data_IF_907713882297
#
_entry.id   IF_907713882297
#
_cell.length_a   1.000
_cell.length_b   1.000
_cell.length_c   1.000
_cell.angle_alpha   90.00
_cell.angle_beta   90.00
_cell.angle_gamma   90.00
#
_symmetry.space_group_name_H-M   'P 1'
#
loop_
_entity.id
_entity.type
_entity.pdbx_description
1 polymer ?
#
# COMPACT_ATOMS: atom_id res chain seq x y z
N UNK A 1 -17.41 -25.41 3.83
CA UNK A 1 -16.34 -25.52 3.64
C UNK A 1 -15.13 -24.18 3.08
N UNK A 2 -14.88 -24.11 2.32
CA UNK A 2 -14.54 -22.95 1.89
C UNK A 2 -14.39 -21.67 2.70
N UNK A 3 -15.29 -20.89 3.38
CA UNK A 3 -15.62 -20.33 4.07
C UNK A 3 -14.37 -20.60 5.63
N UNK A 4 -14.69 -21.44 6.44
CA UNK A 4 -13.80 -21.79 7.37
C UNK A 4 -12.30 -21.95 6.93
N UNK A 5 -11.99 -22.97 5.66
CA UNK A 5 -10.44 -23.25 4.97
C UNK A 5 -9.89 -21.62 4.90
N UNK A 6 -10.79 -20.51 4.56
CA UNK A 6 -9.96 -18.94 4.39
C UNK A 6 -9.47 -18.54 5.43
N UNK A 7 -10.93 -18.37 6.77
CA UNK A 7 -10.65 -18.04 7.92
C UNK A 7 -9.33 -18.38 8.30
N UNK A 8 -9.30 -20.29 8.03
CA UNK A 8 -8.16 -20.59 9.26
C UNK A 8 -7.03 -20.44 8.29
N UNK A 9 -7.03 -19.86 7.32
CA UNK A 9 -5.62 -19.68 6.39
C UNK A 9 -5.48 -17.88 6.78
N UNK A 10 -6.28 -17.27 6.84
CA UNK A 10 -5.94 -15.33 7.44
C UNK A 10 -5.42 -15.79 8.66
N UNK A 11 -5.87 -16.44 10.06
CA UNK A 11 -5.57 -16.86 11.02
C UNK A 11 -3.94 -16.93 10.99
N UNK A 12 -3.82 -18.32 10.31
CA UNK A 12 -2.63 -18.46 9.90
C UNK A 12 -1.45 -17.62 9.79
N UNK A 13 -1.88 -16.87 8.78
CA UNK A 13 -1.11 -15.71 8.09
C UNK A 13 -0.79 -14.66 9.19
N UNK A 14 -1.87 -14.19 9.81
CA UNK A 14 -1.58 -13.42 11.25
C UNK A 14 -0.68 -13.98 12.21
N UNK A 15 -1.03 -15.55 12.18
CA UNK A 15 0.42 -15.65 13.24
C UNK A 15 1.57 -15.85 12.60
N UNK A 16 1.59 -16.58 11.89
CA UNK A 16 3.39 -16.09 10.97
C UNK A 16 3.62 -14.83 10.88
N UNK A 17 2.60 -14.18 10.51
CA UNK A 17 3.36 -12.69 10.49
C UNK A 17 4.27 -12.43 12.34
N UNK A 18 3.12 -12.48 13.22
CA UNK A 18 3.25 -12.16 14.69
C UNK A 18 4.41 -12.85 14.83
N UNK A 19 5.33 -14.30 14.26
CA UNK A 19 6.53 -14.85 14.49
C UNK A 19 7.49 -14.57 13.49
N UNK A 20 7.17 -13.33 12.95
CA UNK A 20 7.82 -13.16 11.62
C UNK A 20 8.46 -14.04 10.73
N UNK A 21 7.83 -15.67 10.43
CA UNK A 21 8.65 -16.16 9.94
C UNK A 21 8.23 -16.03 8.31
N UNK A 22 9.80 -16.15 7.65
CA UNK A 22 9.71 -15.56 6.30
C UNK A 22 8.97 -16.60 5.58
N UNK A 23 8.12 -16.11 4.79
CA UNK A 23 8.31 -15.20 3.86
C UNK A 23 7.11 -14.02 3.85
N UNK A 24 6.21 -14.19 5.40
CA UNK A 24 4.89 -13.75 5.39
C UNK A 24 4.91 -12.58 5.61
N UNK A 25 6.14 -11.76 6.39
CA UNK A 25 6.05 -10.42 6.91
C UNK A 25 6.30 -9.38 5.60
N UNK A 26 6.91 -9.96 4.53
CA UNK A 26 7.11 -9.28 3.02
C UNK A 26 5.83 -9.64 2.50
N UNK A 27 4.98 -10.53 2.32
CA UNK A 27 4.43 -11.14 1.33
C UNK A 27 2.70 -11.05 2.15
N UNK A 28 2.94 -10.33 3.08
CA UNK A 28 1.46 -10.63 4.34
C UNK A 28 0.16 -9.75 3.12
N UNK A 29 0.33 -8.95 2.79
CA UNK A 29 -0.31 -8.03 2.32
C UNK A 29 -1.31 -8.97 1.13
N UNK A 30 -0.94 -9.62 0.21
CA UNK A 30 -1.09 -10.57 -0.69
C UNK A 30 -1.99 -12.10 0.22
N UNK A 31 -0.64 -12.39 1.07
CA UNK A 31 -1.47 -13.51 2.02
C UNK A 31 -2.85 -13.25 3.09
N UNK A 32 -3.16 -12.21 3.02
CA UNK A 32 -4.17 -11.58 4.30
C UNK A 32 -5.34 -10.88 2.91
N UNK A 33 -5.05 -10.79 1.79
CA UNK A 33 -6.25 -10.39 1.10
C UNK A 33 -6.79 -11.66 0.10
N UNK A 34 -5.93 -12.51 -0.37
CA UNK A 34 -6.86 -13.58 -1.03
C UNK A 34 -7.36 -14.45 -0.12
N UNK A 35 -7.36 -15.22 1.24
CA UNK A 35 -8.35 -15.42 1.63
C UNK A 35 -9.82 -14.22 2.22
N UNK A 36 -9.09 -13.39 2.53
CA UNK A 36 -10.41 -12.10 2.62
C UNK A 36 -11.23 -12.00 1.53
N UNK A 37 -10.71 -12.28 -0.03
CA UNK A 37 -11.66 -12.30 -1.54
C UNK A 37 -12.61 -13.67 -0.88
N UNK A 38 -12.05 -14.67 -0.69
CA UNK A 38 -13.07 -16.16 -0.99
C UNK A 38 -13.78 -16.09 0.43
N UNK A 39 -13.32 -15.32 1.67
CA UNK A 39 -14.58 -14.79 2.78
C UNK A 39 -15.49 -13.99 2.09
N UNK A 40 -15.64 -12.80 1.52
CA UNK A 40 -16.41 -12.02 0.91
C UNK A 40 -17.32 -12.92 0.30
N UNK A 41 -16.66 -13.84 -0.87
CA UNK A 41 -17.46 -14.08 -1.71
C UNK A 41 -18.42 -15.64 -1.20
N UNK A 42 -17.66 -16.42 -0.58
CA UNK A 42 -18.64 -17.17 0.30
C UNK A 42 -19.85 -16.73 0.78
N UNK A 43 -19.25 -15.13 1.88
CA UNK A 43 -20.79 -14.90 2.46
C UNK A 43 -21.83 -14.14 1.13
N UNK A 44 -21.50 -13.26 -0.07
CA UNK A 44 -22.22 -13.39 -1.29
C UNK A 44 -23.21 -14.24 -1.26
N UNK A 45 -22.73 -15.85 -1.61
CA UNK A 45 -23.03 -16.90 -1.67
C UNK A 45 -24.15 -16.91 -0.70
N UNK A 46 -23.60 -17.08 0.35
CA UNK A 46 -25.07 -17.41 1.83
C UNK A 46 -25.93 -16.45 1.84
N UNK A 47 -25.80 -15.68 1.35
CA UNK A 47 -27.08 -14.08 1.26
C UNK A 47 -27.57 -14.47 0.09
N UNK A 48 -27.53 -15.69 -0.78
CA UNK A 48 -27.89 -15.97 -1.68
C UNK A 48 -27.53 -15.70 -3.27
N UNK A 49 -26.75 -15.29 -3.08
CA UNK A 49 -25.61 -14.49 -4.37
C UNK A 49 -24.79 -15.35 -5.26
N UNK A 50 -24.61 -14.76 -6.24
CA UNK A 50 -23.64 -16.12 -7.09
C UNK A 50 -22.42 -15.64 -6.62
N UNK A 51 -21.45 -16.52 -6.92
CA UNK A 51 -20.50 -16.32 -6.24
C UNK A 51 -19.48 -15.67 -7.78
N UNK A 52 -18.93 -14.51 -7.72
CA UNK A 52 -17.90 -14.15 -8.33
C UNK A 52 -16.99 -14.71 -8.48
N UNK A 53 -16.03 -15.53 -7.94
CA UNK A 53 -15.04 -16.40 -7.80
C UNK A 53 -14.82 -17.92 -8.66
N UNK A 54 -16.06 -18.41 -8.87
CA UNK A 54 -16.61 -19.60 -9.06
C UNK A 54 -16.25 -20.15 -10.44
N UNK A 55 -16.48 -19.02 -11.72
CA UNK A 55 -16.22 -19.23 -12.78
C UNK A 55 -14.66 -18.48 -13.27
N UNK A 56 -14.14 -19.70 -13.62
CA UNK A 56 -12.76 -20.05 -13.67
C UNK A 56 -12.39 -18.80 -15.05
N UNK A 57 -12.88 -18.71 -16.17
CA UNK A 57 -12.44 -17.68 -17.34
C UNK A 57 -12.67 -16.24 -16.79
N UNK A 58 -13.67 -15.91 -16.23
CA UNK A 58 -13.80 -14.74 -15.48
C UNK A 58 -13.10 -14.32 -14.61
N UNK A 59 -13.10 -15.29 -13.83
CA UNK A 59 -11.99 -15.16 -12.43
C UNK A 59 -10.63 -14.45 -13.16
N UNK A 60 -9.80 -15.70 -14.13
CA UNK A 60 -9.21 -14.84 -14.53
C UNK A 60 -8.80 -13.49 -15.25
N UNK A 61 -9.68 -13.39 -16.31
CA UNK A 61 -10.14 -11.95 -16.70
C UNK A 61 -10.33 -10.99 -15.81
N UNK A 62 -10.75 -11.03 -14.36
CA UNK A 62 -11.14 -9.74 -13.69
C UNK A 62 -9.94 -9.56 -13.08
N UNK A 63 -8.94 -11.16 -12.25
CA UNK A 63 -8.06 -10.38 -11.55
C UNK A 63 -6.35 -9.92 -13.01
N UNK A 64 -6.86 -10.29 -13.99
CA UNK A 64 -5.65 -9.38 -15.02
C UNK A 64 -6.10 -7.69 -15.43
N UNK A 65 -7.53 -8.14 -15.29
CA UNK A 65 -8.01 -6.61 -15.79
C UNK A 65 -8.16 -5.96 -14.35
N UNK A 66 -7.89 -6.18 -13.00
CA UNK A 66 -7.45 -5.82 -11.92
C UNK A 66 -6.17 -4.80 -12.06
N UNK A 67 -4.83 -5.92 -12.04
CA UNK A 67 -3.77 -5.53 -12.27
C UNK A 67 -3.53 -4.59 -12.85
N UNK A 68 -4.30 -4.52 -14.35
CA UNK A 68 -4.34 -3.79 -15.62
C UNK A 68 -4.56 -2.20 -14.78
N UNK A 69 -6.21 -2.29 -14.53
CA UNK A 69 -6.26 -0.87 -14.09
C UNK A 69 -5.67 -0.35 -12.88
N UNK A 70 -4.92 -1.13 -11.92
CA UNK A 70 -4.07 -0.65 -10.61
C UNK A 70 -2.91 0.21 -11.13
N UNK A 71 -2.15 -0.77 -12.40
CA UNK A 71 -1.20 -0.28 -13.27
C UNK A 71 -1.10 1.11 -13.70
N UNK A 72 -2.60 1.50 -14.36
CA UNK A 72 -2.81 2.61 -14.98
C UNK A 72 -2.25 3.65 -14.18
N UNK A 73 -3.18 3.69 -12.57
CA UNK A 73 -2.83 5.03 -11.72
C UNK A 73 -1.39 4.67 -11.17
N UNK A 74 -0.50 3.73 -11.59
CA UNK A 74 0.67 3.70 -11.11
C UNK A 74 1.56 4.65 -12.06
N UNK A 75 1.53 4.23 -13.82
CA UNK A 75 1.71 4.94 -14.71
C UNK A 75 1.61 6.61 -14.25
N UNK A 76 0.50 7.13 -13.96
CA UNK A 76 -0.10 8.17 -13.74
C UNK A 76 0.94 8.38 -12.54
N UNK A 77 1.31 7.76 -11.09
CA UNK A 77 2.18 7.97 -10.37
C UNK A 77 3.01 8.42 -10.81
N UNK A 78 4.15 7.84 -11.32
CA UNK A 78 5.43 7.98 -11.72
C UNK A 78 5.46 9.68 -11.96
N UNK A 79 4.37 10.62 -12.74
CA UNK A 79 4.15 11.57 -12.25
C UNK A 79 3.91 12.57 -10.94
N UNK A 80 3.00 11.95 -10.22
CA UNK A 80 2.66 12.30 -8.90
C UNK A 80 3.47 11.99 -7.93
N UNK A 81 4.42 11.02 -7.72
CA UNK A 81 4.69 10.68 -6.75
C UNK A 81 4.33 10.44 -5.24
N UNK A 82 2.85 10.61 -5.12
CA UNK A 82 1.81 10.02 -4.40
C UNK A 82 2.31 9.33 -3.11
N UNK A 83 3.01 7.96 -3.87
CA UNK A 83 3.51 6.86 -2.85
C UNK A 83 4.43 6.25 -3.38
N UNK A 84 5.06 5.50 -2.89
CA UNK A 84 6.53 4.92 -3.45
C UNK A 84 6.84 3.03 -2.40
N UNK A 85 7.17 1.95 -2.90
CA UNK A 85 7.11 0.90 -2.35
C UNK A 85 8.87 0.60 -1.70
N UNK A 86 8.67 0.40 -0.32
CA UNK A 86 9.71 -0.46 0.19
C UNK A 86 9.32 -1.66 0.81
N UNK A 87 10.22 -2.29 0.90
CA UNK A 87 11.09 -3.26 1.62
C UNK A 87 10.36 -4.79 0.75
N UNK A 88 10.16 -4.37 -0.62
CA UNK A 88 9.80 -5.12 -1.65
C UNK A 88 10.88 -6.61 -1.43
N UNK A 89 10.49 -7.85 -2.12
CA UNK A 89 11.57 -8.66 -2.37
C UNK A 89 12.89 -8.08 -3.46
N UNK A 90 13.60 -8.53 -3.18
CA UNK A 90 15.05 -8.45 -4.17
C UNK A 90 14.94 -8.80 -5.38
N UNK A 91 14.84 -9.90 -5.37
CA UNK A 91 14.43 -11.12 -6.61
C UNK A 91 13.59 -9.60 -7.81
N UNK A 92 13.66 -9.54 -8.75
CA UNK A 92 13.39 -8.44 -9.80
C UNK A 92 11.79 -9.46 -10.40
N UNK A 93 11.96 -10.83 -10.73
CA UNK A 93 10.72 -11.44 -10.87
C UNK A 93 10.03 -11.94 -9.58
N UNK A 94 10.23 -12.25 -8.45
CA UNK A 94 9.56 -12.32 -7.60
C UNK A 94 8.91 -11.32 -7.03
N UNK A 95 9.39 -9.75 -7.11
CA UNK A 95 8.96 -8.84 -6.65
C UNK A 95 7.88 -8.49 -7.73
N UNK A 96 7.79 -8.35 -8.91
CA UNK A 96 6.86 -8.35 -10.06
C UNK A 96 5.83 -8.96 -9.91
N UNK A 97 6.13 -10.48 -9.88
CA UNK A 97 4.99 -11.79 -9.67
C UNK A 97 4.10 -10.84 -8.56
N UNK A 98 4.87 -10.44 -7.38
CA UNK A 98 4.09 -10.10 -5.82
C UNK A 98 3.35 -8.72 -6.17
N UNK A 99 3.66 -7.92 -7.06
CA UNK A 99 3.15 -6.62 -7.18
C UNK A 99 1.67 -7.13 -7.96
N UNK A 100 1.83 -8.10 -9.28
CA UNK A 100 0.99 -8.35 -10.29
C UNK A 100 0.06 -8.85 -9.38
N UNK A 101 0.31 -9.83 -8.66
CA UNK A 101 -0.77 -10.52 -7.40
C UNK A 101 -1.61 -9.40 -6.40
N UNK A 102 -1.00 -8.63 -6.32
CA UNK A 102 -1.29 -7.57 -4.99
C UNK A 102 -2.17 -7.23 -5.44
N UNK A 103 -1.84 -6.16 -7.10
CA UNK A 103 -3.11 -5.50 -7.98
C UNK A 103 -3.91 -6.21 -8.29
N UNK A 104 -4.17 -7.65 -9.03
CA UNK A 104 -5.09 -8.74 -9.57
C UNK A 104 -6.56 -8.38 -7.79
N UNK A 105 -5.82 -8.49 -6.72
CA UNK A 105 -7.19 -8.33 -5.55
C UNK A 105 -7.95 -6.99 -5.61
N UNK A 106 -7.70 -5.71 -6.93
CA UNK A 106 -8.16 -4.41 -6.65
C UNK A 106 -9.86 -4.69 -7.08
N UNK A 107 -10.07 -5.15 -8.14
CA UNK A 107 -11.37 -4.82 -8.86
C UNK A 107 -11.89 -5.95 -8.05
N UNK A 108 -12.28 -7.49 -7.13
CA UNK A 108 -12.78 -8.26 -6.57
C UNK A 108 -12.79 -7.28 -4.74
N UNK A 109 -11.66 -6.91 -4.48
CA UNK A 109 -12.00 -6.08 -3.34
C UNK A 109 -12.80 -4.68 -3.19
N UNK A 110 -13.32 -4.63 -4.38
CA UNK A 110 -14.46 -3.53 -4.34
C UNK A 110 -15.82 -4.36 -4.70
N UNK A 111 -15.61 -5.06 -5.79
CA UNK A 111 -17.41 -6.24 -6.45
C UNK A 111 -17.86 -6.54 -5.26
N UNK A 112 -16.66 -7.33 -4.71
CA UNK A 112 -17.33 -8.41 -3.63
C UNK A 112 -18.18 -7.77 -2.29
N UNK A 113 -17.57 -6.62 -1.51
CA UNK A 113 -18.46 -5.58 -0.93
C UNK A 113 -19.80 -4.99 -1.27
N UNK A 114 -19.49 -4.83 -2.46
CA UNK A 114 -20.70 -4.19 -3.31
C UNK A 114 -21.92 -5.43 -3.33
N UNK A 115 -21.62 -6.26 -3.56
CA UNK A 115 -22.54 -7.66 -4.14
C UNK A 115 -22.76 -7.99 -2.63
N UNK A 116 -22.14 -7.60 -1.65
CA UNK A 116 -22.63 -8.18 -0.24
C UNK A 116 -24.08 -7.46 0.37
N UNK A 117 -23.26 -5.75 0.25
CA UNK A 117 -24.48 -4.81 0.48
C UNK A 117 -25.82 -5.21 -0.74
N UNK A 118 -25.40 -5.44 -1.57
CA UNK A 118 -26.74 -5.64 -2.61
C UNK A 118 -27.70 -6.46 -2.01
N UNK A 119 -27.43 -7.61 -1.49
CA UNK A 119 -28.02 -9.19 -1.07
C UNK A 119 -28.52 -8.53 -0.03
N UNK A 120 -27.85 -8.07 1.25
CA UNK A 120 -28.88 -7.32 2.14
C UNK A 120 -29.56 -6.31 1.69
N UNK A 121 -29.51 -6.42 0.70
CA UNK A 121 -30.82 -4.65 0.14
C UNK A 121 -30.23 -3.48 0.74
N UNK A 122 -28.91 -2.95 1.37
CA UNK A 122 -28.97 -1.54 1.57
C UNK A 122 -28.95 -0.58 0.06
N UNK A 123 -29.46 0.39 0.99
CA UNK A 123 -29.88 1.23 0.19
C UNK A 123 -30.93 0.99 -1.20
N UNK A 124 -31.83 0.16 -1.13
CA UNK A 124 -32.62 -0.51 -2.07
C UNK A 124 -33.67 1.17 -2.10
N UNK A 125 -33.97 1.25 -3.42
CA UNK A 125 -35.20 2.15 -3.92
C UNK A 125 -34.75 4.14 -3.38
N UNK A 126 -33.05 3.71 -2.84
CA UNK A 126 -32.40 5.10 -3.54
C UNK A 126 -32.59 5.62 -4.72
N UNK A 127 -33.60 6.65 -4.96
CA UNK A 127 -33.55 6.88 -6.30
C UNK A 127 -33.77 8.59 -5.86
N UNK A 128 -33.91 9.09 -7.32
CA UNK A 128 -33.75 10.76 -8.06
C UNK A 128 -34.82 10.80 -9.11
N UNK A 129 -34.58 12.05 -9.24
CA UNK A 129 -35.25 12.21 -10.54
C UNK A 129 -34.42 11.89 -11.55
N UNK A 130 -35.09 11.25 -12.68
CA UNK A 130 -34.31 10.85 -13.88
C UNK A 130 -34.26 11.99 -15.17
N UNK A 131 -33.29 11.77 -15.82
CA UNK A 131 -32.97 12.78 -16.57
C UNK A 131 -32.52 12.02 -18.05
N UNK A 132 -32.68 12.84 -19.07
CA UNK A 132 -32.56 11.93 -20.52
C UNK A 132 -30.83 12.37 -20.67
N UNK A 133 -29.98 11.80 -20.10
CA UNK A 133 -28.38 11.72 -20.91
C UNK A 133 -28.62 11.58 -22.39
N UNK A 134 -28.39 13.05 -22.99
CA UNK A 134 -28.00 13.57 -24.57
C UNK A 134 -26.89 12.66 -24.65
N UNK A 135 -26.19 12.72 -26.15
CA UNK A 135 -25.42 12.36 -26.41
C UNK A 135 -23.62 13.31 -26.28
N UNK A 136 -24.17 15.16 -26.18
CA UNK A 136 -23.78 16.28 -25.80
C UNK A 136 -22.85 16.12 -24.21
N UNK A 137 -23.97 15.70 -23.33
CA UNK A 137 -23.63 15.56 -22.46
C UNK A 137 -22.72 14.67 -21.60
N UNK A 138 -22.19 12.93 -22.27
CA UNK A 138 -21.08 12.87 -22.48
C UNK A 138 -20.01 13.07 -23.20
N UNK A 139 -20.30 13.81 -24.36
CA UNK A 139 -18.57 14.56 -24.69
C UNK A 139 -18.35 15.60 -23.68
N UNK A 140 -19.14 16.24 -23.45
CA UNK A 140 -18.54 16.86 -22.25
C UNK A 140 -17.77 16.86 -21.12
N UNK A 141 -18.38 15.28 -20.55
CA UNK A 141 -18.26 14.97 -19.22
C UNK A 141 -16.62 14.17 -19.51
N UNK A 142 -16.45 13.30 -20.98
CA UNK A 142 -15.31 12.54 -21.32
C UNK A 142 -14.31 14.28 -21.60
N UNK A 143 -14.78 15.38 -22.48
CA UNK A 143 -13.51 16.18 -21.80
C UNK A 143 -13.13 16.97 -20.78
N UNK A 144 -14.19 17.06 -19.82
CA UNK A 144 -14.04 17.52 -18.50
C UNK A 144 -13.16 16.48 -17.79
N UNK A 145 -12.94 14.52 -18.16
CA UNK A 145 -12.07 14.32 -17.57
C UNK A 145 -11.07 14.28 -18.09
N UNK A 146 -10.71 13.93 -19.74
CA UNK A 146 -9.12 14.23 -20.07
C UNK A 146 -8.60 15.74 -19.59
N UNK A 147 -9.40 17.12 -19.58
CA UNK A 147 -8.90 18.29 -19.05
C UNK A 147 -8.60 18.04 -17.22
N UNK A 148 -9.23 17.44 -16.32
CA UNK A 148 -8.86 16.93 -15.17
C UNK A 148 -7.76 16.14 -14.94
N UNK A 149 -7.29 15.61 -16.25
CA UNK A 149 -6.37 14.48 -15.74
C UNK A 149 -5.32 14.97 -16.83
N UNK A 150 -5.25 15.88 -17.56
CA UNK A 150 -4.07 16.86 -18.11
C UNK A 150 -3.90 17.82 -16.47
N UNK A 151 -4.56 18.29 -16.73
CA UNK A 151 -4.38 19.77 -14.46
C UNK A 151 -3.38 18.83 -13.79
N UNK A 152 -3.81 18.11 -13.46
CA UNK A 152 -3.59 16.61 -12.58
C UNK A 152 -1.95 16.46 -12.71
N UNK A 153 -1.69 16.21 -14.24
CA UNK A 153 -0.40 15.82 -14.36
C UNK A 153 0.56 17.21 -14.78
N UNK A 154 -0.44 18.14 -14.76
CA UNK A 154 0.63 19.95 -14.71
C UNK A 154 0.93 20.01 -13.71
N UNK A 155 -0.24 19.89 -12.55
CA UNK A 155 0.13 20.60 -11.45
C UNK A 155 -0.01 19.51 -10.48
N UNK A 156 0.79 18.79 -10.65
CA UNK A 156 0.13 17.41 -9.25
C UNK A 156 0.13 17.61 -7.77
N UNK A 157 1.15 18.67 -7.32
CA UNK A 157 1.13 19.19 -6.11
C UNK A 157 0.33 19.44 -5.75
N UNK A 158 -1.02 19.46 -6.50
CA UNK A 158 -2.35 20.32 -5.85
C UNK A 158 -3.35 19.36 -5.77
N UNK A 159 -3.51 19.68 -7.19
CA UNK A 159 -4.88 18.40 -8.18
C UNK A 159 -4.35 16.88 -8.14
N UNK A 160 -3.76 16.54 -7.55
CA UNK A 160 -3.66 14.84 -7.12
C UNK A 160 -5.12 14.29 -6.86
N UNK A 161 -5.72 14.95 -5.98
CA UNK A 161 -6.89 14.44 -5.49
C UNK A 161 -7.97 14.33 -6.50
N UNK A 162 -7.83 14.81 -7.88
CA UNK A 162 -9.10 14.89 -9.23
C UNK A 162 -8.47 13.98 -9.54
N UNK A 163 -7.59 13.17 -9.36
CA UNK A 163 -7.32 11.92 -10.36
C UNK A 163 -8.59 10.72 -9.96
N UNK A 164 -8.79 10.59 -9.50
CA UNK A 164 -10.17 9.74 -8.38
C UNK A 164 -11.75 10.30 -8.99
N UNK A 165 -11.57 10.58 -10.44
CA UNK A 165 -12.82 11.24 -10.70
C UNK A 165 -12.61 11.41 -12.14
N UNK A 166 -11.49 11.76 -12.71
CA UNK A 166 -10.64 11.96 -14.30
C UNK A 166 -11.00 10.82 -15.01
N UNK A 167 -10.31 9.70 -14.51
CA UNK A 167 -10.27 8.14 -15.26
C UNK A 167 -11.97 8.26 -15.47
N UNK A 168 -12.62 8.39 -14.00
CA UNK A 168 -13.94 8.05 -14.13
C UNK A 168 -14.94 9.02 -15.15
N UNK A 169 -14.73 9.88 -15.09
CA UNK A 169 -15.64 10.46 -16.35
C UNK A 169 -14.69 10.36 -17.57
N UNK A 170 -13.69 9.99 -18.08
CA UNK A 170 -13.09 9.51 -19.37
C UNK A 170 -14.02 7.78 -19.57
N UNK A 171 -14.10 7.05 -19.06
CA UNK A 171 -14.31 6.00 -18.47
C UNK A 171 -15.97 5.30 -18.81
N UNK A 172 -16.72 6.08 -18.06
CA UNK A 172 -17.98 6.34 -17.88
C UNK A 172 -19.16 6.41 -19.51
N UNK A 173 -18.60 7.63 -20.20
CA UNK A 173 -19.20 7.74 -21.48
C UNK A 173 -18.67 6.98 -21.83
N UNK A 174 -17.58 5.79 -22.26
CA UNK A 174 -17.65 5.16 -23.13
C UNK A 174 -18.40 3.99 -22.59
N UNK A 175 -18.36 3.32 -21.92
CA UNK A 175 -19.03 2.54 -21.15
C UNK A 175 -20.47 2.62 -21.36
N UNK A 176 -21.16 3.91 -21.15
CA UNK A 176 -22.85 4.16 -21.46
C UNK A 176 -22.83 3.94 -22.88
N UNK A 177 -22.61 4.52 -23.94
CA UNK A 177 -22.45 4.07 -25.31
C UNK A 177 -22.75 2.24 -25.58
N UNK A 178 -21.96 1.56 -24.89
CA UNK A 178 -22.25 0.32 -25.02
C UNK A 178 -22.56 -0.93 -23.99
N UNK A 179 -22.51 -0.48 -23.01
CA UNK A 179 -23.80 -1.09 -22.05
C UNK A 179 -24.33 -0.32 -20.76
N UNK A 180 -25.61 0.24 -21.38
CA UNK A 180 -26.16 1.06 -20.41
C UNK A 180 -26.40 1.04 -19.05
N UNK A 181 -26.77 -0.15 -18.98
CA UNK A 181 -27.03 -1.01 -17.72
C UNK A 181 -26.07 -1.46 -17.03
N UNK A 182 -25.13 -1.24 -17.76
CA UNK A 182 -23.43 -1.50 -16.35
C UNK A 182 -23.17 -0.05 -16.05
N UNK A 183 -23.31 1.41 -16.80
CA UNK A 183 -22.89 2.55 -16.57
C UNK A 183 -23.08 2.83 -15.38
N UNK A 184 -22.81 3.88 -14.65
CA UNK A 184 -23.36 4.01 -13.72
C UNK A 184 -23.57 5.76 -14.13
N UNK A 185 -23.67 6.33 -15.55
CA UNK A 185 -24.20 7.20 -15.92
C UNK A 185 -25.65 7.13 -16.05
N UNK A 186 -25.70 5.42 -16.74
CA UNK A 186 -26.79 4.61 -16.98
C UNK A 186 -27.84 4.80 -15.43
N UNK A 187 -27.50 4.28 -14.66
CA UNK A 187 -27.70 4.24 -13.30
C UNK A 187 -28.60 6.12 -12.91
N UNK A 188 -27.59 7.00 -12.99
CA UNK A 188 -27.88 8.60 -12.81
C UNK A 188 -29.06 9.23 -14.02
N UNK A 189 -29.24 7.92 -15.11
CA UNK A 189 -29.81 8.78 -16.31
C UNK A 189 -31.72 8.09 -15.77
N UNK A 190 -31.17 7.45 -15.43
CA UNK A 190 -32.66 6.41 -14.95
C UNK A 190 -33.03 6.88 -12.98
N UNK A 191 -32.56 8.08 -12.61
CA UNK A 191 -32.18 8.18 -11.31
C UNK A 191 -31.91 7.34 -10.27
N UNK A 192 -31.36 6.12 -10.31
CA UNK A 192 -31.02 5.17 -9.47
C UNK A 192 -29.71 5.62 -8.83
N UNK A 193 -30.06 5.51 -7.79
CA UNK A 193 -28.59 5.82 -6.75
C UNK A 193 -28.07 4.39 -6.04
N UNK A 194 -28.67 3.26 -6.14
CA UNK A 194 -28.42 1.95 -5.48
C UNK A 194 -27.09 2.05 -5.68
N UNK A 195 -26.88 1.80 -6.71
CA UNK A 195 -25.41 0.81 -6.98
C UNK A 195 -24.41 1.78 -6.78
N UNK A 196 -24.52 2.89 -6.91
CA UNK A 196 -23.18 4.38 -6.85
C UNK A 196 -23.02 4.06 -5.27
N UNK A 197 -23.80 4.18 -4.39
CA UNK A 197 -23.81 4.64 -3.00
C UNK A 197 -23.69 3.10 -2.34
N UNK A 198 -23.80 2.10 -2.84
CA UNK A 198 -22.89 0.83 -2.89
C UNK A 198 -21.80 0.65 -3.05
N UNK A 199 -21.19 1.14 -4.18
CA UNK A 199 -19.68 1.38 -4.66
C UNK A 199 -18.90 2.29 -3.62
N UNK A 200 -19.59 2.94 -3.44
CA UNK A 200 -18.71 4.38 -2.47
C UNK A 200 -18.42 3.89 -0.83
N UNK A 201 -19.70 3.02 -0.67
CA UNK A 201 -19.33 2.66 0.58
C UNK A 201 -18.47 1.20 0.44
N UNK A 202 -18.38 0.17 -0.42
CA UNK A 202 -17.77 -0.68 -0.82
C UNK A 202 -16.14 -0.27 -1.00
N UNK A 203 -16.18 1.05 -1.62
CA UNK A 203 -14.74 1.35 -1.45
C UNK A 203 -14.43 1.77 -0.49
N UNK A 204 -14.86 2.75 0.53
CA UNK A 204 -14.37 2.64 1.81
C UNK A 204 -14.20 1.83 2.76
N UNK A 205 -14.86 0.26 2.30
CA UNK A 205 -14.87 -0.73 3.14
C UNK A 205 -13.64 -1.41 2.94
N UNK A 206 -12.94 -1.33 1.26
CA UNK A 206 -11.90 -1.96 0.74
C UNK A 206 -10.88 -1.15 0.92
N UNK A 207 -10.80 0.36 1.14
CA UNK A 207 -9.65 1.26 1.69
C UNK A 207 -9.48 1.08 2.78
N UNK A 208 -10.63 0.87 4.16
CA UNK A 208 -9.74 0.61 5.07
C UNK A 208 -9.62 -0.82 5.41
N UNK A 209 -9.59 -2.13 4.53
CA UNK A 209 -8.91 -2.94 5.18
C UNK A 209 -7.36 -3.26 4.08
N UNK A 210 -7.45 -2.29 2.85
CA UNK A 210 -6.01 -1.99 1.94
C UNK A 210 -5.21 -1.29 3.12
N UNK A 211 -5.81 -0.48 3.67
CA UNK A 211 -4.65 0.70 4.78
C UNK A 211 -4.37 -0.09 5.58
N UNK A 212 -5.61 -0.88 6.67
CA UNK A 212 -4.80 -1.99 7.71
C UNK A 212 -3.57 -2.88 7.15
N UNK A 213 -3.91 -4.00 5.89
CA UNK A 213 -3.27 -4.94 5.54
C UNK A 213 -1.56 -3.57 5.11
N UNK A 214 -1.59 -2.76 4.36
CA UNK A 214 -0.68 -2.20 4.33
C UNK A 214 0.23 -2.28 5.47
N UNK A 215 -0.25 -1.28 6.50
CA UNK A 215 0.02 -0.84 7.62
C UNK A 215 1.40 -1.84 8.47
N UNK A 216 0.56 -3.30 8.47
CA UNK A 216 1.01 -4.06 9.03
C UNK A 216 1.88 -5.32 7.80
N UNK A 217 2.12 -4.60 6.95
CA UNK A 217 2.65 -5.64 5.97
C UNK A 217 4.62 -5.07 5.86
N UNK A 218 5.57 -5.97 6.03
CA UNK A 218 6.60 -5.61 5.92
C UNK A 218 7.20 -4.57 4.43
N UNK A 219 6.55 -5.63 3.63
CA UNK A 219 6.79 -5.07 2.57
C UNK A 219 5.43 -4.21 2.27
N UNK A 220 5.42 -2.87 1.66
CA UNK A 220 4.48 -2.20 1.73
C UNK A 220 4.94 -0.38 0.99
N UNK A 221 3.77 -0.19 0.48
CA UNK A 221 4.01 1.73 0.02
C UNK A 221 3.70 2.09 1.42
N UNK A 222 4.40 3.91 1.62
CA UNK A 222 4.02 4.95 1.96
C UNK A 222 3.89 5.78 1.16
N UNK A 223 2.81 6.41 1.82
CA UNK A 223 2.18 8.14 1.00
C UNK A 223 3.46 9.44 0.94
N UNK A 224 3.83 10.05 0.36
CA UNK A 224 4.37 11.31 0.64
C UNK A 224 3.57 12.21 -0.37
N UNK A 225 1.95 12.17 0.25
CA UNK A 225 1.01 13.22 0.12
C UNK A 225 1.25 14.84 0.47
N UNK A 226 1.20 15.63 -0.49
CA UNK A 226 1.59 16.81 -0.61
C UNK A 226 0.53 17.50 0.70
N UNK A 227 1.30 18.13 1.88
CA UNK A 227 0.19 19.17 2.22
C UNK A 227 -0.62 18.03 3.68
N UNK A 228 -0.31 16.82 3.78
CA UNK A 228 -1.43 15.95 4.67
C UNK A 228 -0.57 14.90 5.54
N UNK A 229 1.04 15.31 5.53
CA UNK A 229 2.29 14.39 6.00
C UNK A 229 1.88 14.47 7.72
N UNK A 230 1.68 15.25 8.34
CA UNK A 230 0.86 15.02 9.81
C UNK A 230 0.23 14.17 10.11
N UNK A 231 -1.11 13.81 9.96
CA UNK A 231 -2.56 13.93 10.26
C UNK A 231 -2.76 12.42 9.07
N UNK A 232 -2.30 11.32 9.74
CA UNK A 232 -2.17 10.10 9.45
C UNK A 232 -2.89 9.00 10.00
N UNK A 233 -4.05 8.27 9.64
CA UNK A 233 -4.56 6.65 10.17
C UNK A 233 -3.63 5.53 9.38
N UNK A 234 -2.85 5.01 10.28
CA UNK A 234 -2.16 4.32 9.25
C UNK A 234 -0.76 5.06 8.31
N UNK A 235 -0.56 4.43 6.77
CA UNK A 235 0.29 5.09 6.40
C UNK A 235 -0.66 6.61 5.64
N UNK A 236 -2.20 6.46 5.10
CA UNK A 236 -2.82 7.06 4.50
C UNK A 236 -3.17 8.70 5.59
N UNK A 237 -3.65 9.95 5.25
CA UNK A 237 -4.00 11.03 5.58
C UNK A 237 -5.37 10.35 5.78
N UNK A 238 -6.42 11.47 7.27
CA UNK A 238 -7.75 11.36 6.84
C UNK A 238 -8.48 11.18 5.61
N UNK A 239 -8.51 12.58 5.03
CA UNK A 239 -9.43 12.81 3.91
C UNK A 239 -8.77 11.85 2.54
N UNK A 240 -7.35 11.72 2.67
CA UNK A 240 -7.27 10.66 1.76
C UNK A 240 -7.70 8.90 1.55
N UNK A 241 -8.78 9.21 2.93
CA UNK A 241 -9.70 7.60 2.51
C UNK A 241 -11.15 8.02 1.87
N UNK A 242 -11.34 9.18 1.36
CA UNK A 242 -12.76 9.96 0.38
C UNK A 242 -12.07 9.51 -0.78
N UNK A 243 -10.42 9.22 -1.57
CA UNK A 243 -10.01 8.67 -2.44
C UNK A 243 -11.05 7.59 -3.01
N UNK A 244 -10.82 6.10 -1.94
CA UNK A 244 -11.47 5.26 -1.83
C UNK A 244 -12.88 4.85 -2.77
N UNK A 245 -14.16 5.61 -1.67
CA UNK A 245 -14.76 5.62 -1.97
C UNK A 245 -15.47 5.89 -4.21
N UNK A 246 -14.50 7.26 -4.53
CA UNK A 246 -14.51 7.76 -5.71
C UNK A 246 -13.66 6.62 -6.52
N UNK A 247 -12.19 6.10 -6.43
CA UNK A 247 -12.05 4.91 -7.08
C UNK A 247 -12.70 3.82 -6.90
N UNK A 248 -13.67 3.47 -6.30
CA UNK A 248 -14.54 2.31 -6.39
C UNK A 248 -15.44 2.49 -7.59
N UNK A 249 -16.06 3.76 -8.06
CA UNK A 249 -16.65 4.41 -8.80
C UNK A 249 -15.76 3.84 -10.43
N UNK A 250 -14.10 4.22 -10.71
CA UNK A 250 -13.48 4.42 -11.07
C UNK A 250 -13.14 2.73 -11.59
N UNK A 251 -13.03 2.04 -10.57
CA UNK A 251 -12.67 0.47 -10.45
C UNK A 251 -14.56 -0.20 -11.34
N UNK A 252 -15.40 0.25 -11.22
CA UNK A 252 -16.33 -0.63 -11.65
C UNK A 252 -16.75 -0.45 -12.85
N UNK A 253 -16.45 1.20 -13.37
CA UNK A 253 -16.46 1.31 -14.87
C UNK A 253 -15.37 0.89 -15.94
N UNK A 254 -13.99 0.80 -15.30
CA UNK A 254 -12.76 0.46 -15.74
C UNK A 254 -12.85 -1.02 -16.04
N UNK A 255 -13.34 -1.61 -14.96
CA UNK A 255 -13.89 -3.08 -15.50
C UNK A 255 -14.81 -3.65 -16.44
N UNK A 256 -15.91 -3.54 -15.86
CA UNK A 256 -17.07 -3.72 -17.27
C UNK A 256 -16.56 -3.13 -18.79
N UNK A 257 -15.86 -1.85 -18.49
CA UNK A 257 -15.67 -1.56 -20.00
C UNK A 257 -14.49 -2.08 -20.49
N UNK A 258 -13.55 -2.88 -19.61
CA UNK A 258 -12.45 -3.43 -20.21
C UNK A 258 -12.32 -4.90 -20.45
N UNK A 259 -13.52 -5.47 -19.68
CA UNK A 259 -13.21 -6.99 -19.15
C UNK A 259 -14.41 -7.65 -20.43
N UNK A 260 -15.46 -7.01 -21.15
CA UNK A 260 -16.03 -6.73 -22.57
C UNK A 260 -15.53 -7.02 -23.01
N UNK A 261 -14.59 -6.22 -23.46
CA UNK A 261 -13.40 -6.10 -24.61
C UNK A 261 -11.88 -7.57 -24.55
N UNK A 262 -12.51 -8.17 -23.90
CA UNK A 262 -11.06 -9.03 -23.56
C UNK A 262 -10.98 -9.63 -25.32
N UNK A 263 -10.11 -9.06 -25.76
CA UNK A 263 -9.64 -10.16 -27.04
C UNK A 263 -8.22 -10.60 -27.12
N UNK A 264 -7.68 -11.56 -28.06
CA UNK A 264 -6.26 -11.69 -28.08
C UNK A 264 -5.68 -10.55 -28.27
N UNK A 265 -5.68 -9.41 -28.89
CA UNK A 265 -5.30 -8.40 -29.28
C UNK A 265 -5.42 -7.42 -28.09
N UNK A 266 -6.31 -7.29 -26.78
CA UNK A 266 -6.01 -6.45 -25.99
C UNK A 266 -5.17 -6.98 -25.03
N UNK A 267 -5.29 -7.91 -24.89
CA UNK A 267 -4.69 -8.96 -23.68
C UNK A 267 -3.27 -8.65 -24.36
N UNK A 268 -2.49 -9.08 -25.86
CA UNK A 268 -0.84 -8.83 -25.91
C UNK A 268 -1.33 -6.83 -25.72
N UNK A 269 -1.73 -6.25 -25.77
CA UNK A 269 -1.39 -4.82 -25.62
C UNK A 269 -1.41 -4.09 -24.34
N UNK A 270 -1.97 -5.01 -23.27
CA UNK A 270 -2.05 -4.55 -22.02
C UNK A 270 -1.06 -5.43 -21.13
N UNK A 271 -0.59 -6.90 -22.04
CA UNK A 271 0.58 -7.45 -21.48
C UNK A 271 2.11 -6.77 -21.70
N UNK A 272 2.44 -6.07 -22.79
CA UNK A 272 3.47 -4.83 -23.14
C UNK A 272 3.19 -3.78 -21.82
N UNK A 273 1.85 -3.32 -22.37
CA UNK A 273 1.32 -2.23 -21.22
C UNK A 273 2.21 -2.19 -19.39
N UNK A 274 1.45 -3.93 -18.97
CA UNK A 274 2.48 -4.35 -17.77
C UNK A 274 3.81 -4.42 -17.32
N UNK A 275 4.42 -4.63 -18.56
CA UNK A 275 5.75 -4.94 -18.61
C UNK A 275 6.41 -3.91 -18.69
N UNK A 276 6.24 -2.86 -19.41
CA UNK A 276 6.51 -1.30 -19.20
C UNK A 276 6.22 -0.49 -17.93
N UNK A 277 4.84 -0.57 -17.49
CA UNK A 277 4.43 -0.49 -15.73
C UNK A 277 5.73 -0.86 -14.89
N UNK A 278 5.32 -2.34 -15.08
CA UNK A 278 6.58 -3.08 -14.00
C UNK A 278 7.75 -2.05 -13.85
N UNK A 279 8.29 -1.78 -15.48
CA UNK A 279 9.50 -1.92 -15.49
C UNK A 279 10.41 -0.33 -14.94
N UNK A 280 8.61 0.46 -15.09
CA UNK A 280 8.85 1.99 -14.54
C UNK A 280 8.60 1.90 -12.60
N UNK A 281 7.74 1.12 -12.35
CA UNK A 281 7.37 1.11 -11.14
C UNK A 281 9.05 0.34 -10.58
N UNK A 282 9.34 -0.47 -10.55
CA UNK A 282 11.02 -0.79 -10.46
C UNK A 282 12.15 0.15 -10.29
N UNK A 283 12.25 1.11 -11.50
CA UNK A 283 12.81 2.72 -11.57
C UNK A 283 12.34 3.62 -10.96
N UNK A 284 11.28 3.95 -10.56
CA UNK A 284 11.11 5.29 -9.71
C UNK A 284 10.08 4.89 -8.59
N UNK A 285 9.40 4.05 -8.31
CA UNK A 285 8.67 3.74 -7.42
C UNK A 285 8.95 2.74 -6.55
N UNK A 286 9.99 1.92 -6.75
CA UNK A 286 10.44 0.75 -5.37
C UNK A 286 11.88 1.47 -4.68
N UNK A 287 11.77 2.07 -4.10
CA UNK A 287 12.67 3.01 -2.97
C UNK A 287 13.46 1.93 -2.04
N UNK A 288 13.17 0.70 -1.96
CA UNK A 288 13.70 -0.36 -1.18
C UNK A 288 13.01 -1.71 -1.11
N UNK A 289 14.21 -2.29 -0.92
CA UNK A 289 14.14 -4.02 -0.87
C UNK A 289 14.62 -4.32 0.36
N UNK A 290 13.91 -5.51 0.45
CA UNK A 290 14.12 -6.60 1.72
C UNK A 290 15.89 -6.46 2.08
N UNK A 291 16.35 -6.39 2.90
CA UNK A 291 17.36 -5.99 3.14
C UNK A 291 17.96 -7.57 3.74
N UNK A 292 19.29 -8.00 3.24
CA UNK A 292 19.93 -9.34 3.60
C UNK A 292 20.97 -8.86 4.31
N UNK A 293 21.12 -9.65 5.66
CA UNK A 293 21.94 -9.63 6.31
C UNK A 293 23.53 -9.49 5.71
N UNK A 294 23.87 -10.14 5.11
CA UNK A 294 25.13 -10.13 4.11
C UNK A 294 25.67 -8.18 3.36
N UNK A 295 24.82 -7.86 3.31
CA UNK A 295 24.50 -6.62 2.36
C UNK A 295 24.47 -5.27 3.91
N UNK A 296 24.58 -5.85 5.16
CA UNK A 296 24.48 -4.74 6.58
C UNK A 296 25.61 -4.02 6.04
N UNK A 297 25.33 -2.32 6.26
CA UNK A 297 26.07 -1.34 5.46
C UNK A 297 26.87 -1.31 7.14
N UNK A 298 28.57 -0.59 7.00
CA UNK A 298 28.98 -0.24 8.13
C UNK A 298 29.69 -1.35 8.53
N UNK A 299 29.17 -2.68 8.37
CA UNK A 299 29.72 -4.13 9.22
C UNK A 299 30.43 -4.85 8.66
N UNK A 300 31.70 -5.51 9.34
CA UNK A 300 32.52 -6.44 8.64
C UNK A 300 31.99 -7.51 8.26
N UNK A 301 32.57 -8.53 7.18
CA UNK A 301 32.22 -9.42 7.58
C UNK A 301 32.26 -10.49 8.15
N UNK A 302 33.39 -10.38 9.26
CA UNK A 302 33.49 -11.41 10.29
C UNK A 302 32.57 -11.27 11.42
N UNK A 303 31.72 -9.80 11.45
CA UNK A 303 30.60 -9.97 12.68
C UNK A 303 29.44 -10.38 12.02
N UNK A 304 29.25 -10.03 10.74
CA UNK A 304 28.09 -10.83 9.68
C UNK A 304 28.39 -12.57 9.95
N UNK A 305 29.03 -12.99 9.72
CA UNK A 305 29.32 -14.58 9.98
C UNK A 305 29.09 -14.74 11.20
N UNK A 306 29.58 -14.28 12.46
CA UNK A 306 29.27 -14.51 13.66
C UNK A 306 27.95 -14.41 13.81
N UNK A 307 27.09 -13.53 13.81
CA UNK A 307 25.55 -13.37 14.19
C UNK A 307 24.87 -14.28 13.24
N UNK A 308 25.01 -14.79 12.07
CA UNK A 308 24.33 -15.52 11.03
C UNK A 308 24.94 -17.46 12.11
N UNK A 309 26.11 -17.42 12.72
CA UNK A 309 26.40 -18.46 13.17
C UNK A 309 25.35 -18.76 14.52
N UNK A 310 25.57 -17.63 15.07
CA UNK A 310 24.33 -17.49 16.62
C UNK A 310 22.95 -17.29 15.91
N UNK A 311 22.52 -17.54 14.89
CA UNK A 311 20.91 -17.58 14.65
C UNK A 311 20.22 -16.19 14.24
N UNK A 312 20.90 -15.61 13.89
CA UNK A 312 19.90 -14.06 13.42
C UNK A 312 20.52 -14.33 11.62
N UNK A 313 19.13 -14.54 10.95
CA UNK A 313 19.14 -14.48 9.47
C UNK A 313 18.49 -13.49 8.97
N UNK A 314 17.78 -12.41 9.93
CA UNK A 314 17.43 -11.60 9.87
C UNK A 314 17.73 -9.74 10.12
N UNK A 315 17.78 -8.59 8.94
CA UNK A 315 18.27 -7.76 9.54
C UNK A 315 17.18 -7.21 10.69
N UNK A 316 15.74 -7.28 10.66
CA UNK A 316 14.81 -6.93 11.12
C UNK A 316 14.99 -7.48 12.58
N UNK A 317 15.69 -8.87 12.69
CA UNK A 317 15.59 -9.15 14.04
C UNK A 317 17.19 -9.16 14.76
N UNK A 318 18.23 -8.44 13.96
CA UNK A 318 19.51 -7.32 14.46
C UNK A 318 18.65 -6.11 14.90
N UNK A 319 17.67 -5.78 14.39
CA UNK A 319 17.10 -4.11 14.72
C UNK A 319 16.73 -4.15 16.46
N UNK A 320 16.14 -4.83 16.48
CA UNK A 320 15.32 -4.80 17.54
C UNK A 320 15.93 -6.04 18.62
N UNK A 321 17.13 -6.90 18.88
CA UNK A 321 17.61 -7.61 19.65
C UNK A 321 18.43 -6.55 20.46
N UNK A 322 18.74 -6.67 21.69
CA UNK A 322 19.77 -5.88 22.63
C UNK A 322 21.21 -6.17 22.42
N UNK A 323 21.61 -4.65 22.44
CA UNK A 323 23.30 -5.05 21.89
C UNK A 323 24.10 -5.97 22.59
N UNK A 324 23.71 -6.23 24.21
CA UNK A 324 23.94 -7.12 25.39
C UNK A 324 23.55 -8.62 24.48
N UNK A 325 22.61 -8.71 23.79
CA UNK A 325 22.19 -10.18 23.85
C UNK A 325 23.05 -10.67 22.77
N UNK A 326 23.26 -9.77 21.40
CA UNK A 326 24.19 -9.47 20.18
C UNK A 326 25.65 -9.98 20.59
N UNK A 327 26.11 -9.26 21.32
CA UNK A 327 27.65 -9.41 21.72
C UNK A 327 27.82 -10.54 22.94
N UNK A 328 26.86 -10.77 23.68
CA UNK A 328 27.13 -12.16 24.06
C UNK A 328 26.90 -13.65 23.15
N UNK A 329 26.13 -13.62 22.16
CA UNK A 329 25.30 -14.87 21.51
C UNK A 329 26.25 -15.47 20.35
N UNK A 330 26.38 -13.84 20.04
CA UNK A 330 27.53 -14.11 18.54
C UNK A 330 28.88 -13.46 18.83
N UNK A 331 29.51 -13.68 20.19
CA UNK A 331 30.50 -13.54 20.59
C UNK A 331 31.30 -12.48 19.88
N UNK A 332 30.90 -11.29 19.88
CA UNK A 332 31.11 -9.90 19.48
C UNK A 332 31.50 -8.99 20.48
N UNK A 333 32.40 -7.85 19.99
CA UNK A 333 32.78 -6.86 20.68
C UNK A 333 31.69 -6.08 21.38
N UNK A 334 31.46 -5.45 22.25
CA UNK A 334 30.15 -4.18 22.60
C UNK A 334 30.41 -3.38 21.56
N UNK A 335 31.21 -2.76 20.70
CA UNK A 335 31.30 -2.07 19.62
C UNK A 335 30.99 -2.34 18.47
N UNK A 336 31.19 -3.64 18.00
CA UNK A 336 30.85 -4.45 16.96
C UNK A 336 29.11 -4.63 16.94
N UNK A 337 28.46 -5.37 17.87
CA UNK A 337 27.46 -5.36 18.39
C UNK A 337 26.47 -4.12 18.57
N UNK A 338 27.08 -3.34 18.81
CA UNK A 338 26.14 -1.55 18.97
C UNK A 338 26.17 -1.21 17.20
N UNK A 339 27.92 -0.79 16.68
CA UNK A 339 27.69 -0.63 15.13
C UNK A 339 26.72 -1.96 14.63
N UNK A 340 26.53 -3.34 14.56
CA UNK A 340 25.91 -3.90 13.61
C UNK A 340 23.93 -3.73 14.17
N UNK A 341 23.55 -3.25 15.48
CA UNK A 341 22.77 -2.98 15.91
C UNK A 341 22.03 -1.62 15.62
N UNK A 342 22.91 -0.57 15.40
CA UNK A 342 22.62 0.69 14.87
C UNK A 342 22.40 0.54 13.70
N UNK A 343 23.21 -0.51 12.63
CA UNK A 343 23.00 -0.06 11.06
C UNK A 343 21.56 -0.64 10.88
N UNK A 344 21.29 -1.56 12.00
CA UNK A 344 19.85 -2.83 11.22
C UNK A 344 18.30 -1.85 11.77
N UNK A 345 19.06 -1.17 12.58
CA UNK A 345 17.65 -0.12 13.20
C UNK A 345 17.59 1.21 11.95
N UNK A 346 18.91 1.40 11.40
CA UNK A 346 18.70 2.73 10.60
C UNK A 346 18.41 2.33 9.24
N UNK A 347 18.68 0.70 8.67
CA UNK A 347 18.30 0.26 7.42
C UNK A 347 16.91 -0.03 7.64
N UNK A 348 16.29 -0.81 8.94
CA UNK A 348 15.13 -1.27 8.94
C UNK A 348 13.52 0.36 9.30
N UNK A 349 14.57 1.53 9.13
CA UNK A 349 13.68 2.74 10.08
C UNK A 349 13.00 3.21 8.47
N UNK A 350 11.65 2.91 8.42
CA UNK A 350 10.24 3.45 7.69
C UNK A 350 10.95 3.05 6.20
N UNK A 351 11.56 2.18 5.79
CA UNK A 351 12.34 1.67 4.31
C UNK A 351 13.14 2.33 3.95
N UNK A 352 14.10 3.16 4.72
CA UNK A 352 15.71 3.45 3.91
C UNK A 352 16.19 2.25 3.42
N UNK A 353 15.90 0.85 3.93
CA UNK A 353 16.71 -0.11 3.38
C UNK A 353 18.20 -0.18 3.05
N UNK A 354 18.99 -1.12 2.49
CA UNK A 354 20.77 -1.10 2.25
C UNK A 354 20.97 0.02 1.80
N UNK A 355 20.51 0.50 0.75
CA UNK A 355 21.26 1.39 -0.05
C UNK A 355 21.10 3.12 0.58
N UNK A 356 20.33 3.54 0.53
CA UNK A 356 20.13 4.53 1.71
C UNK A 356 20.60 4.69 2.95
N UNK A 357 20.59 3.69 3.84
CA UNK A 357 21.33 3.77 4.93
C UNK A 357 22.92 3.80 4.57
N UNK A 358 23.69 2.66 3.42
CA UNK A 358 24.91 3.08 3.47
C UNK A 358 25.11 4.54 2.81
N UNK A 359 24.49 5.47 1.93
CA UNK A 359 24.34 6.73 1.48
C UNK A 359 24.58 7.36 3.19
N UNK A 360 23.44 7.23 3.89
CA UNK A 360 23.31 7.93 5.31
C UNK A 360 24.49 8.02 6.03
N UNK A 361 24.93 6.64 6.27
CA UNK A 361 26.22 6.40 6.99
C UNK A 361 27.50 6.63 6.07
N UNK A 362 27.92 6.56 5.25
CA UNK A 362 28.96 7.53 4.20
C UNK A 362 28.96 9.25 4.34
N UNK A 363 27.25 9.40 4.50
CA UNK A 363 27.30 10.76 4.74
C UNK A 363 27.10 11.49 5.82
N UNK A 364 27.65 10.82 7.36
CA UNK A 364 27.97 10.90 8.31
C UNK A 364 26.39 11.22 9.29
N UNK A 365 25.65 10.55 8.81
CA UNK A 365 24.58 10.31 9.78
C UNK A 365 24.19 8.54 9.88
N UNK A 366 24.83 8.18 10.70
CA UNK A 366 25.18 6.75 10.82
C UNK A 366 24.03 5.99 12.32
N UNK A 367 23.52 6.87 13.01
CA UNK A 367 22.68 6.49 13.46
C UNK A 367 21.36 7.13 13.71
N UNK A 368 20.27 6.78 14.35
CA UNK A 368 18.62 7.02 14.77
C UNK A 368 18.75 8.27 15.45
N UNK A 369 19.99 8.97 16.26
CA UNK A 369 19.93 10.08 17.27
C UNK A 369 20.64 11.53 16.11
N UNK A 370 21.03 11.20 15.31
CA UNK A 370 22.09 11.58 14.30
C UNK A 370 21.19 12.36 13.28
N UNK A 371 20.28 11.15 12.21
CA UNK A 371 19.51 11.89 11.88
C UNK A 371 18.14 12.30 12.21
N UNK A 372 17.67 12.14 13.59
CA UNK A 372 16.62 12.28 14.00
C UNK A 372 16.71 14.40 14.36
N UNK A 373 18.20 14.38 14.47
CA UNK A 373 18.62 15.80 14.96
C UNK A 373 18.97 16.77 13.66
N UNK A 374 19.24 16.38 12.49
CA UNK A 374 19.08 16.82 11.34
C UNK A 374 18.32 17.49 10.26
N UNK A 375 18.47 18.36 9.74
CA UNK A 375 17.75 18.65 8.46
C UNK A 375 17.73 18.38 7.44
N UNK A 376 16.25 17.67 7.54
CA UNK A 376 16.16 17.19 6.02
C UNK A 376 16.14 17.45 4.89
N UNK A 377 16.19 18.82 4.44
CA UNK A 377 17.04 19.01 3.12
C UNK A 377 18.53 19.29 3.09
N UNK A 378 19.12 19.08 4.64
CA UNK A 378 20.59 19.06 4.48
C UNK A 378 20.71 17.39 4.33
N UNK A 379 20.04 16.83 5.17
CA UNK A 379 20.26 15.15 4.40
C UNK A 379 19.79 14.78 3.54
N UNK A 380 19.09 15.36 2.34
CA UNK A 380 18.93 15.04 1.14
C UNK A 380 19.59 15.28 0.41
N UNK A 381 20.58 16.39 0.56
CA UNK A 381 21.57 17.27 -0.51
C UNK A 381 22.79 16.40 -0.19
N UNK A 382 23.11 15.62 1.22
CA UNK A 382 24.26 15.07 1.36
C UNK A 382 24.24 13.31 0.50
N UNK A 383 22.87 13.11 0.78
CA UNK A 383 22.50 11.46 0.76
C UNK A 383 22.56 11.27 -1.11
N UNK A 384 22.37 12.80 -2.04
CA UNK A 384 21.80 12.85 -3.37
C UNK A 384 23.19 13.19 -3.90
N UNK A 385 23.91 13.92 -2.93
CA UNK A 385 25.44 14.45 -3.98
C UNK A 385 26.60 13.63 -3.62
N UNK A 386 26.59 12.97 -2.55
CA UNK A 386 27.42 11.87 -2.50
C UNK A 386 27.99 10.92 -3.64
N UNK A 387 26.61 10.32 -4.52
CA UNK A 387 26.66 9.29 -5.27
C UNK A 387 27.08 8.90 -6.57
N UNK A 388 28.26 9.65 -6.88
CA UNK A 388 28.99 9.63 -8.16
C UNK A 388 30.06 8.47 -7.95
N UNK A 389 30.12 7.59 -6.95
CA UNK A 389 31.04 6.50 -7.15
C UNK A 389 30.30 5.00 -7.30
N UNK A 390 30.82 4.59 -7.85
CA UNK A 390 30.77 3.33 -8.84
C UNK A 390 30.09 1.98 -7.82
N UNK A 391 28.85 1.27 -7.69
CA UNK A 391 28.75 0.13 -7.03
C UNK A 391 27.44 -0.42 -6.88
N UNK A 392 26.96 -0.85 -8.29
CA UNK A 392 26.02 -2.27 -8.60
C UNK A 392 24.54 -2.64 -8.21
N UNK A 393 23.73 -1.36 -7.02
CA UNK A 393 22.90 -1.32 -6.59
C UNK A 393 22.07 -0.43 -7.27
N UNK A 394 21.48 -0.67 -7.76
CA UNK A 394 20.53 -0.09 -8.83
C UNK A 394 19.06 0.36 -7.69
N UNK A 395 19.34 1.28 -6.47
CA UNK A 395 18.34 1.76 -5.99
C UNK A 395 18.09 2.96 -6.55
N UNK A 396 17.29 3.71 -6.66
CA UNK A 396 16.71 5.27 -7.16
C UNK A 396 17.41 5.83 -6.32
N UNK A 397 17.52 7.58 -6.48
CA UNK A 397 17.71 7.98 -5.29
C UNK A 397 16.44 8.52 -4.67
N UNK A 398 16.86 9.10 -3.36
CA UNK A 398 15.81 9.33 -2.43
C UNK A 398 15.33 10.76 -2.86
N UNK A 399 13.32 10.75 -2.84
CA UNK A 399 12.99 12.00 -3.13
C UNK A 399 12.96 12.79 -1.54
N UNK A 400 12.74 14.03 -1.77
CA UNK A 400 12.88 14.83 -0.50
C UNK A 400 11.76 14.62 0.48
N UNK A 401 10.75 14.05 0.08
CA UNK A 401 9.89 13.70 0.82
C UNK A 401 10.19 12.11 1.48
N UNK A 402 10.87 11.40 0.77
CA UNK A 402 11.16 10.54 1.60
C UNK A 402 12.02 10.95 2.61
N UNK A 403 12.99 11.59 2.46
CA UNK A 403 13.82 11.83 3.76
C UNK A 403 13.29 12.60 4.99
N UNK A 404 12.05 12.85 4.15
CA UNK A 404 11.48 14.25 5.73
C UNK A 404 10.37 12.80 6.43
N UNK A 405 10.23 12.01 5.34
CA UNK A 405 9.69 10.79 6.60
C UNK A 405 10.59 9.79 7.35
N UNK A 406 12.10 10.06 6.67
CA UNK A 406 12.67 9.41 7.54
C UNK A 406 13.19 9.90 8.84
N UNK A 407 13.54 11.33 8.66
CA UNK A 407 13.70 12.29 9.63
C UNK A 407 12.72 11.97 10.63
N UNK A 408 11.44 12.37 10.25
CA UNK A 408 10.24 12.57 11.48
C UNK A 408 10.02 10.87 12.03
N UNK A 409 10.94 9.54 11.28
CA UNK A 409 10.48 8.66 12.02
C UNK A 409 11.44 8.34 13.22
N UNK A 410 12.94 9.23 12.36
CA UNK A 410 14.36 9.45 13.36
C UNK A 410 13.70 9.38 14.78
N UNK A 411 12.96 11.07 14.78
CA UNK A 411 12.58 12.01 15.51
C UNK A 411 11.73 11.16 16.66
N UNK A 412 10.85 10.65 16.04
CA UNK A 412 9.33 9.54 16.41
C UNK A 412 10.28 8.57 17.64
N UNK A 413 11.35 7.87 17.48
CA UNK A 413 12.28 6.95 18.19
C UNK A 413 12.88 7.71 18.72
N UNK A 414 13.52 8.80 18.21
CA UNK A 414 14.59 9.66 19.89
C UNK A 414 13.72 10.06 21.06
N UNK A 415 12.33 10.89 20.89
CA UNK A 415 11.64 10.82 22.08
C UNK A 415 11.60 9.85 23.02
N UNK A 416 12.17 10.35 24.45
CA UNK A 416 11.53 9.48 25.45
C UNK A 416 10.11 9.56 25.45
N UNK A 417 10.27 7.68 26.14
CA UNK A 417 9.00 7.60 26.15
C UNK A 417 8.05 8.52 27.66
N UNK A 418 6.97 9.26 27.34
CA UNK A 418 6.90 10.02 28.57
C UNK A 418 6.63 8.98 29.99
N UNK A 419 7.18 9.37 31.06
CA UNK A 419 7.03 8.65 32.16
C UNK A 419 5.82 8.20 32.75
N UNK A 420 5.46 7.51 33.27
CA UNK A 420 4.23 6.90 33.66
C UNK A 420 3.58 7.89 34.45
N UNK A 421 2.42 8.42 34.23
CA UNK A 421 1.42 9.36 34.98
C UNK A 421 1.53 9.36 36.64
N UNK A 422 1.73 10.28 37.09
CA UNK A 422 2.30 9.61 38.82
C UNK A 422 0.81 9.07 39.25
N UNK A 423 0.69 8.19 40.04
CA UNK A 423 -0.04 7.92 40.88
C UNK A 423 -1.02 8.25 41.63
N UNK A 424 -2.15 8.89 41.52
CA UNK A 424 -2.93 9.51 42.24
C UNK A 424 -2.83 8.73 43.72
N UNK A 425 -2.66 9.55 44.55
CA UNK A 425 -2.71 8.75 45.85
C UNK A 425 -4.28 8.69 46.64
N UNK A 426 -5.08 7.57 46.42
CA UNK A 426 -6.18 6.75 46.45
C UNK A 426 -6.31 7.54 47.82
N UNK A 427 -7.18 8.39 47.91
CA UNK A 427 -8.43 9.08 48.72
C UNK A 427 -9.29 8.23 49.08
N UNK A 428 -9.02 7.16 49.54
CA UNK A 428 -10.38 6.42 50.19
C UNK A 428 -10.43 6.37 51.60
N UNK A 429 -11.38 7.52 51.91
CA UNK A 429 -11.64 7.94 53.46
C UNK A 429 -12.27 6.37 54.06
N UNK A 430 -12.03 5.60 55.07
CA UNK A 430 -12.63 4.82 55.86
C UNK A 430 -14.06 4.83 56.47
N UNK A 431 -14.78 3.82 55.83
CA UNK A 431 -16.14 3.81 55.58
C UNK A 431 -16.52 3.59 57.68
N UNK A 432 -17.52 4.04 57.64
CA UNK A 432 -17.57 4.18 59.30
C UNK A 432 -17.94 2.19 59.50
N UNK A 433 -17.97 1.82 60.59
CA UNK A 433 -18.53 0.49 60.61
C UNK A 433 -20.05 0.78 61.47
N UNK A 434 -21.18 0.45 60.69
CA UNK A 434 -22.35 0.06 61.37
C UNK A 434 -22.38 -1.00 61.89
N UNK A 435 -22.87 -1.02 63.08
CA UNK A 435 -23.42 -2.53 64.45
C UNK A 435 -22.08 -3.31 64.33
#
# INVERSE_FOLDING_TARGET
MRLATAAVVLIAVVLLLGYEIPPVPTWFYVLAWYPTLVILDEVVVLLGGESLLAPPRELVAMLWWSAVIWLLFEAINFRLRDWYYVFLPAGRLERWVGITVSLATVVPAVLLPERVLDRLRVWRDLRSRSFTLEPRHLEIAGWVGWGLLAAVLAFPRYLYPLTWGAVWLIAEPLLYRREPERSLFGDLARGSWERIARLLAAGLFAGVLWESFNAVARGRWIYTVPFLEDWKIFEMPLVGFLGFPFFALEVWSLYHLLAAHTTRRTLLGSGAFVLLVLTGIDHWTVSSTTPALRDLPGVTNGVISRLRAAGWESVFRVARSPVAELAYRANLSPEDARAAHEAARLVTLRGIGTAHAAALIGGGFASIEELASSDPDSVWRTVRGGGSGGGGGGGARPTLPEVRVWVRAAQRQALPTPPPAPVQPSTHAPARRRS
#
